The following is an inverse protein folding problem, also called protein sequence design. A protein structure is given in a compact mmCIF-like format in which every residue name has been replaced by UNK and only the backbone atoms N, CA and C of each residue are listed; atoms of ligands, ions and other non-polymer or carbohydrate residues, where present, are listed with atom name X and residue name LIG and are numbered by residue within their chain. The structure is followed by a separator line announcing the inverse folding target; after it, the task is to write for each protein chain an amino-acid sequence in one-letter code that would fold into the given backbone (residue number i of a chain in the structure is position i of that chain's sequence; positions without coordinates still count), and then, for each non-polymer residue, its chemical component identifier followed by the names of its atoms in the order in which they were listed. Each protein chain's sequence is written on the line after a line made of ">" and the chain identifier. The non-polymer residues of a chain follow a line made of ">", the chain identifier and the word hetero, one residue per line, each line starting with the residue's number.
data_IF_184821524551
#
_entry.id   IF_184821524551
#
_cell.length_a   1.000
_cell.length_b   1.000
_cell.length_c   1.000
_cell.angle_alpha   90.00
_cell.angle_beta   90.00
_cell.angle_gamma   90.00
#
_symmetry.space_group_name_H-M   'P 1'
#
loop_
_entity.id
_entity.type
_entity.pdbx_description
1 polymer ?
#
# COMPACT_ATOMS: atom_id res chain seq x y z
N UNK A 1 2.52 1.39 -21.20
CA UNK A 1 3.86 0.73 -21.66
C UNK A 1 4.45 2.09 -21.51
N UNK A 2 3.95 3.22 -21.97
CA UNK A 2 4.74 4.96 -22.41
C UNK A 2 4.45 5.08 -20.87
N UNK A 3 3.44 4.69 -19.71
CA UNK A 3 3.85 5.64 -18.58
C UNK A 3 5.03 4.40 -17.40
N UNK A 4 5.32 3.70 -18.08
CA UNK A 4 6.51 2.86 -17.88
C UNK A 4 6.09 1.80 -16.98
N UNK A 5 4.78 1.12 -16.91
CA UNK A 5 4.59 -0.50 -16.77
C UNK A 5 5.39 -1.69 -17.50
N UNK A 6 6.08 -2.47 -16.43
CA UNK A 6 6.93 -3.54 -17.02
C UNK A 6 6.13 -4.68 -17.67
N UNK A 7 4.90 -4.67 -17.58
CA UNK A 7 3.90 -5.91 -18.51
C UNK A 7 2.29 -4.58 -18.22
N UNK A 8 1.83 -5.22 -19.75
CA UNK A 8 0.75 -4.65 -19.97
C UNK A 8 -0.03 -6.14 -20.86
N UNK A 9 -1.43 -6.17 -20.83
CA UNK A 9 -1.88 -7.23 -21.25
C UNK A 9 -3.06 -7.29 -20.83
N UNK A 10 -4.09 -8.20 -21.19
CA UNK A 10 -5.34 -8.79 -20.62
C UNK A 10 -5.69 -10.16 -20.27
N UNK A 11 -5.55 -10.83 -21.57
CA UNK A 11 -6.32 -12.33 -21.02
C UNK A 11 -4.65 -13.02 -20.92
N UNK A 12 -3.51 -12.47 -21.92
CA UNK A 12 -2.33 -13.19 -21.82
C UNK A 12 -2.06 -12.83 -20.26
N UNK A 13 -1.94 -11.91 -19.63
CA UNK A 13 -1.56 -11.77 -18.41
C UNK A 13 -2.39 -12.93 -17.19
N UNK A 14 -3.45 -13.41 -17.54
CA UNK A 14 -4.47 -13.63 -16.65
C UNK A 14 -4.21 -15.07 -16.83
N UNK A 15 -3.73 -15.58 -18.04
CA UNK A 15 -3.27 -17.09 -18.43
C UNK A 15 -1.63 -17.22 -17.45
N UNK A 16 -0.74 -16.00 -17.26
CA UNK A 16 0.75 -15.88 -16.73
C UNK A 16 0.38 -15.87 -14.96
N UNK A 17 -0.48 -14.95 -14.89
CA UNK A 17 -0.60 -15.38 -13.44
C UNK A 17 -1.52 -16.74 -12.64
N UNK A 18 -2.35 -17.21 -13.76
CA UNK A 18 -2.77 -18.33 -13.47
C UNK A 18 -1.89 -19.63 -13.58
N UNK A 19 -0.68 -19.47 -13.90
CA UNK A 19 0.11 -20.74 -14.15
C UNK A 19 1.45 -20.51 -12.66
N UNK A 20 0.88 -19.34 -11.96
CA UNK A 20 1.75 -18.87 -10.67
C UNK A 20 3.03 -18.10 -11.02
N UNK A 21 3.16 -17.19 -12.05
CA UNK A 21 4.34 -16.59 -12.87
C UNK A 21 3.73 -15.15 -12.21
N UNK A 22 4.11 -14.94 -10.82
CA UNK A 22 3.91 -13.47 -10.18
C UNK A 22 5.27 -13.13 -10.41
N UNK A 23 5.54 -12.09 -11.03
CA UNK A 23 6.82 -11.46 -10.90
C UNK A 23 6.63 -10.00 -11.15
N UNK A 24 5.67 -8.91 -10.23
CA UNK A 24 5.34 -7.98 -9.82
C UNK A 24 4.55 -8.00 -8.62
N UNK A 25 5.07 -6.29 -8.12
CA UNK A 25 4.33 -5.73 -6.87
C UNK A 25 3.19 -5.28 -6.59
N UNK A 26 2.53 -4.92 -8.07
CA UNK A 26 1.59 -4.18 -7.77
C UNK A 26 0.73 -4.57 -9.09
N UNK A 27 -0.79 -4.85 -9.21
CA UNK A 27 -1.41 -5.00 -10.60
C UNK A 27 -2.03 -3.86 -10.44
N UNK A 28 -2.53 -2.85 -11.09
CA UNK A 28 -3.60 -2.10 -11.76
C UNK A 28 -4.46 -2.43 -12.81
N UNK A 29 -5.57 -1.99 -12.62
CA UNK A 29 -6.59 -2.83 -14.17
C UNK A 29 -7.00 -1.33 -13.73
N UNK A 30 -8.38 -1.27 -15.08
CA UNK A 30 -9.42 -0.66 -15.47
C UNK A 30 -10.76 -1.16 -14.89
N UNK A 31 -11.59 -0.60 -14.38
CA UNK A 31 -13.03 -1.11 -13.71
C UNK A 31 -13.34 -1.96 -14.94
N UNK A 32 -13.57 -2.02 -16.30
CA UNK A 32 -14.15 -3.05 -17.13
C UNK A 32 -12.81 -4.24 -17.60
N UNK A 33 -12.06 -4.30 -17.21
CA UNK A 33 -11.13 -5.44 -16.82
C UNK A 33 -11.53 -6.29 -15.06
N UNK A 34 -11.96 -5.92 -14.40
CA UNK A 34 -12.11 -6.40 -13.50
C UNK A 34 -13.05 -7.67 -13.33
N UNK A 35 -13.57 -8.10 -14.32
CA UNK A 35 -14.29 -9.52 -14.13
C UNK A 35 -13.34 -10.24 -14.54
N UNK A 36 -12.44 -9.97 -15.31
CA UNK A 36 -11.59 -10.82 -15.63
C UNK A 36 -10.18 -11.13 -14.66
N UNK A 37 -10.08 -10.09 -14.10
CA UNK A 37 -9.17 -9.85 -12.74
C UNK A 37 -9.30 -10.58 -11.64
N UNK A 38 -11.27 -10.77 -11.25
CA UNK A 38 -11.54 -11.23 -10.33
C UNK A 38 -11.66 -13.16 -10.24
N UNK A 39 -11.55 -13.59 -11.77
CA UNK A 39 -11.13 -15.16 -11.69
C UNK A 39 -9.12 -15.15 -10.73
N UNK A 40 -8.67 -14.23 -10.83
CA UNK A 40 -7.51 -14.17 -10.74
C UNK A 40 -7.15 -13.88 -8.87
N UNK A 41 -8.60 -13.81 -8.23
CA UNK A 41 -8.93 -13.50 -6.97
C UNK A 41 -8.20 -14.60 -5.96
N UNK A 42 -8.15 -16.03 -6.07
CA UNK A 42 -8.07 -16.83 -5.29
C UNK A 42 -6.22 -16.84 -5.43
N UNK A 43 -5.60 -16.28 -6.32
CA UNK A 43 -4.02 -16.21 -6.24
C UNK A 43 -3.62 -14.74 -5.77
N UNK A 44 -4.25 -13.96 -6.02
CA UNK A 44 -3.86 -12.25 -6.35
C UNK A 44 -4.17 -11.89 -5.06
N UNK A 45 -5.72 -12.08 -4.11
CA UNK A 45 -5.96 -12.38 -2.85
C UNK A 45 -4.83 -12.68 -1.56
N UNK A 46 -4.87 -13.55 -1.32
CA UNK A 46 -4.02 -14.20 -0.28
C UNK A 46 -2.48 -13.60 0.08
N UNK A 47 -1.82 -12.85 -1.20
CA UNK A 47 -0.86 -11.75 -1.72
C UNK A 47 -0.64 -10.65 -1.22
N UNK A 48 -2.33 -9.79 -1.17
CA UNK A 48 -2.34 -8.28 -1.09
C UNK A 48 -2.65 -7.60 -2.51
N UNK A 49 -2.46 -8.57 -3.64
CA UNK A 49 -2.14 -7.57 -5.15
C UNK A 49 -3.47 -7.71 -5.72
N UNK A 50 -4.84 -7.70 -5.57
CA UNK A 50 -5.73 -7.76 -5.84
C UNK A 50 -5.55 -6.09 -6.36
N UNK A 51 -6.15 -5.56 -7.35
CA UNK A 51 -6.98 -4.34 -7.27
C UNK A 51 -7.68 -3.97 -6.40
N UNK A 52 -7.67 -2.66 -5.83
CA UNK A 52 -8.90 -2.30 -5.12
C UNK A 52 -9.25 -0.66 -5.84
N UNK A 53 -10.62 -0.42 -5.85
CA UNK A 53 -10.97 0.89 -6.47
C UNK A 53 -10.57 1.84 -4.77
N UNK A 54 -10.93 1.34 -3.27
CA UNK A 54 -10.27 2.11 -2.60
C UNK A 54 -9.00 2.66 -2.52
N UNK A 55 -8.51 1.79 -3.00
CA UNK A 55 -6.84 2.34 -3.45
C UNK A 55 -6.22 3.23 -4.32
N UNK A 56 -7.06 2.95 -5.17
CA UNK A 56 -6.69 3.97 -6.51
C UNK A 56 -6.15 2.81 -7.83
N UNK A 57 -6.22 1.80 -7.54
CA UNK A 57 -5.46 0.81 -8.45
C UNK A 57 -6.38 -0.17 -9.62
N UNK A 58 -7.66 0.74 -9.28
CA UNK A 58 -8.82 0.29 -10.02
C UNK A 58 -9.40 2.16 -10.45
N UNK A 59 -8.50 1.79 -11.63
CA UNK A 59 -8.71 3.32 -12.14
C UNK A 59 -8.74 3.62 -13.81
N UNK A 60 -9.83 4.65 -14.56
CA UNK A 60 -9.56 4.65 -15.70
C UNK A 60 -8.55 5.10 -16.55
N UNK A 61 -7.03 6.16 -14.83
CA UNK A 61 -6.54 6.90 -15.79
C UNK A 61 -5.52 5.98 -14.81
N UNK A 62 -4.72 5.23 -15.78
CA UNK A 62 -3.56 4.07 -15.80
C UNK A 62 -2.64 4.89 -15.63
N UNK A 63 -1.96 5.98 -16.28
CA UNK A 63 -0.96 6.65 -16.37
C UNK A 63 -0.36 6.87 -15.11
N UNK A 64 -1.16 7.82 -14.42
CA UNK A 64 -1.33 8.35 -12.84
C UNK A 64 -0.97 7.36 -11.78
N UNK A 65 -1.95 6.35 -11.83
CA UNK A 65 -1.51 4.87 -10.98
C UNK A 65 -0.16 4.44 -11.37
N UNK A 66 0.33 4.05 -12.54
CA UNK A 66 1.47 3.51 -12.43
C UNK A 66 2.48 4.80 -12.48
N UNK A 67 2.60 6.03 -12.30
CA UNK A 67 3.54 6.89 -11.76
C UNK A 67 3.21 7.04 -10.05
N UNK A 68 2.24 6.40 -9.66
CA UNK A 68 2.04 6.98 -8.42
C UNK A 68 2.64 5.69 -7.27
N UNK A 69 2.28 4.37 -8.40
CA UNK A 69 2.71 3.27 -7.49
C UNK A 69 4.24 3.18 -7.65
N UNK A 70 4.81 4.05 -8.85
CA UNK A 70 6.55 3.62 -8.49
C UNK A 70 7.01 4.57 -7.83
N UNK A 71 6.11 5.80 -7.74
CA UNK A 71 6.75 6.81 -6.32
C UNK A 71 7.01 6.35 -5.17
N UNK A 72 6.10 5.16 -5.05
CA UNK A 72 6.24 3.89 -3.21
C UNK A 72 5.49 4.57 -2.71
N UNK A 73 3.56 3.93 -2.99
CA UNK A 73 2.72 4.11 -2.34
C UNK A 73 2.62 2.76 -1.37
N UNK A 74 2.57 3.03 -0.17
CA UNK A 74 2.04 2.00 0.71
C UNK A 74 0.87 1.94 0.98
N UNK A 75 0.53 0.48 0.93
CA UNK A 75 -1.14 0.51 1.35
C UNK A 75 -1.47 0.04 3.01
N UNK A 76 -2.07 0.95 4.11
CA UNK A 76 -2.17 0.55 5.18
C UNK A 76 -3.77 0.31 4.98
N UNK A 77 -4.43 -0.87 5.93
CA UNK A 77 -5.17 -1.46 6.33
C UNK A 77 -5.41 -1.75 7.93
N UNK A 78 -6.56 -1.21 8.38
CA UNK A 78 -7.02 -1.34 10.05
C UNK A 78 -7.33 -2.93 10.64
N UNK A 79 -6.79 -3.46 11.37
CA UNK A 79 -7.16 -4.53 11.63
C UNK A 79 -8.34 -4.77 12.62
N UNK A 80 -8.85 -6.00 12.76
CA UNK A 80 -10.33 -5.92 13.93
C UNK A 80 -9.75 -5.47 14.95
N UNK A 81 -8.39 -5.42 15.79
CA UNK A 81 -7.49 -5.04 16.94
C UNK A 81 -7.63 -3.83 16.91
N UNK A 82 -7.72 -2.59 15.90
CA UNK A 82 -7.42 -1.86 15.66
C UNK A 82 -5.91 -1.17 15.20
N UNK A 83 -5.26 -2.26 14.76
CA UNK A 83 -3.76 -1.60 14.35
C UNK A 83 -3.47 -1.42 13.27
N UNK A 84 -2.66 -0.84 12.69
CA UNK A 84 -2.19 -0.37 11.59
C UNK A 84 -0.84 -0.84 11.39
N UNK A 85 -0.31 -1.89 10.06
CA UNK A 85 0.71 -1.99 9.96
C UNK A 85 1.01 -1.41 8.55
N UNK A 86 2.29 -0.94 8.19
CA UNK A 86 2.70 -0.40 6.96
C UNK A 86 3.89 -0.17 7.18
N UNK A 87 4.58 -1.18 5.81
CA UNK A 87 6.62 -0.89 5.59
C UNK A 87 6.93 0.45 5.10
N UNK A 88 7.38 1.61 5.92
CA UNK A 88 7.70 2.63 5.99
C UNK A 88 9.41 2.83 4.69
N UNK A 89 9.91 1.76 4.51
CA UNK A 89 11.57 1.90 3.90
C UNK A 89 12.07 0.84 3.96
N UNK A 90 13.17 0.55 3.51
CA UNK A 90 14.33 -0.37 3.11
C UNK A 90 15.65 -0.11 3.97
N UNK A 91 16.64 -1.05 4.59
CA UNK A 91 17.55 -0.38 5.57
C UNK A 91 18.27 -0.37 4.96
N UNK A 92 18.46 -0.29 3.26
CA UNK A 92 19.20 0.58 2.28
C UNK A 92 19.05 2.38 2.51
N UNK A 93 18.03 2.73 2.70
CA UNK A 93 16.97 4.22 2.64
C UNK A 93 17.96 4.60 3.92
N UNK A 94 18.75 6.46 3.69
CA UNK A 94 18.72 7.28 4.43
C UNK A 94 18.15 7.72 5.81
N UNK A 95 18.64 7.88 6.98
CA UNK A 95 17.96 7.94 7.77
C UNK A 95 16.75 9.25 7.89
N UNK A 96 17.12 10.22 7.38
CA UNK A 96 16.04 11.45 6.88
C UNK A 96 15.21 10.98 5.98
N UNK A 97 15.47 10.16 5.31
CA UNK A 97 14.24 9.64 4.24
C UNK A 97 13.40 8.82 5.37
N UNK A 98 13.93 7.95 6.11
CA UNK A 98 13.02 7.04 6.66
C UNK A 98 12.09 7.99 7.52
N UNK A 99 12.93 9.14 8.50
CA UNK A 99 11.81 10.05 8.94
C UNK A 99 10.86 11.02 8.29
N UNK A 100 11.30 11.22 7.22
CA UNK A 100 10.31 12.02 6.16
C UNK A 100 8.97 11.12 6.03
N UNK A 101 9.33 9.59 5.73
CA UNK A 101 8.44 8.34 5.33
C UNK A 101 7.22 8.15 6.81
N UNK A 102 7.87 8.14 7.75
CA UNK A 102 7.13 7.74 8.97
C UNK A 102 6.17 9.07 9.21
N UNK A 103 7.03 10.08 8.89
CA UNK A 103 6.30 11.19 9.66
C UNK A 103 5.05 11.41 8.40
N UNK A 104 4.98 11.01 7.17
CA UNK A 104 3.95 10.94 6.06
C UNK A 104 2.93 10.05 6.55
N UNK A 105 3.38 8.88 6.14
CA UNK A 105 2.58 7.90 6.89
C UNK A 105 1.73 7.99 8.37
N UNK A 106 2.35 8.77 9.02
CA UNK A 106 1.20 9.26 10.46
C UNK A 106 0.32 9.74 9.93
N UNK A 107 0.95 11.02 9.28
CA UNK A 107 0.07 12.63 8.94
C UNK A 107 -1.22 11.52 8.44
N UNK A 108 -0.71 10.85 7.17
CA UNK A 108 -1.95 10.47 6.52
C UNK A 108 -2.86 9.46 7.25
N UNK A 109 -2.38 8.27 7.97
CA UNK A 109 -3.61 8.01 9.59
C UNK A 109 -4.39 8.94 9.96
N UNK A 110 -3.29 10.14 10.19
CA UNK A 110 -4.12 10.89 11.22
C UNK A 110 -5.67 11.57 10.42
N UNK A 111 -4.73 11.84 9.34
CA UNK A 111 -6.05 12.67 8.16
C UNK A 111 -7.26 11.78 8.14
N UNK A 112 -6.60 10.61 7.83
CA UNK A 112 -7.78 9.39 7.63
C UNK A 112 -8.57 9.17 8.73
N UNK A 113 -8.78 9.93 9.84
CA UNK A 113 -9.95 10.08 11.16
C UNK A 113 -11.06 9.87 10.85
N UNK A 114 -11.96 8.86 10.78
CA UNK A 114 -13.73 9.21 10.93
C UNK A 114 -13.73 10.55 11.69
N UNK A 115 -15.04 10.94 11.39
CA UNK A 115 -15.61 12.10 12.30
C UNK A 115 -15.84 11.42 13.83
N UNK A 116 -16.62 10.71 13.94
CA UNK A 116 -17.12 9.95 14.95
C UNK A 116 -16.08 9.25 15.61
N UNK A 117 -14.68 9.02 15.69
CA UNK A 117 -14.03 8.81 16.65
C UNK A 117 -13.71 9.87 17.25
N UNK A 118 -14.44 9.57 18.81
CA UNK A 118 -13.74 10.49 19.99
C UNK A 118 -12.81 10.03 20.72
N UNK A 119 -11.89 10.61 21.55
CA UNK A 119 -11.07 10.84 21.65
C UNK A 119 -9.46 10.55 21.52
N UNK A 120 -8.54 10.36 22.27
CA UNK A 120 -7.01 9.70 21.39
C UNK A 120 -7.23 8.75 20.46
N UNK A 121 -6.61 9.27 19.18
CA UNK A 121 -7.01 8.08 18.06
C UNK A 121 -5.64 7.43 18.05
N UNK A 122 -4.62 8.16 17.79
CA UNK A 122 -3.49 7.40 18.06
C UNK A 122 -2.87 7.42 19.33
N UNK A 123 -3.04 5.85 20.00
CA UNK A 123 -2.26 5.52 21.37
C UNK A 123 -1.39 5.35 21.38
N UNK A 124 -0.60 4.50 20.22
CA UNK A 124 0.70 3.84 20.31
C UNK A 124 1.70 3.66 19.37
N UNK A 125 2.51 4.26 18.43
CA UNK A 125 3.56 3.97 17.78
C UNK A 125 4.77 3.57 17.97
N UNK A 126 4.98 2.35 17.11
CA UNK A 126 6.37 2.00 17.36
C UNK A 126 7.00 1.33 16.03
N UNK A 127 7.94 1.37 16.06
CA UNK A 127 9.26 0.99 14.95
C UNK A 127 10.13 0.12 14.79
N UNK A 128 9.83 -1.14 13.87
CA UNK A 128 10.82 -2.21 13.99
C UNK A 128 11.27 -2.51 12.76
N UNK A 129 12.35 -3.30 12.72
CA UNK A 129 13.38 -3.39 11.71
C UNK A 129 12.74 -5.08 11.69
N UNK A 130 12.78 -5.95 10.52
CA UNK A 130 12.31 -6.65 10.64
C UNK A 130 12.69 -8.14 11.59
N UNK A 131 14.01 -8.37 11.52
CA UNK A 131 14.33 -9.09 12.89
C UNK A 131 15.12 -8.27 14.28
N UNK A 132 14.86 -6.50 14.33
CA UNK A 132 15.03 -6.26 15.29
C UNK A 132 13.63 -5.98 16.28
N UNK A 133 14.46 -4.94 17.78
CA UNK A 133 13.42 -4.68 18.85
C UNK A 133 12.83 -3.54 18.01
N UNK A 134 11.56 -3.48 18.71
CA UNK A 134 10.08 -3.13 18.78
C UNK A 134 10.72 -1.44 19.35
N UNK A 135 10.73 -0.69 18.66
CA UNK A 135 10.98 1.03 19.30
C UNK A 135 9.77 1.53 19.53
N UNK A 136 9.57 1.98 20.84
CA UNK A 136 8.08 3.15 21.30
C UNK A 136 8.65 3.78 20.32
N UNK A 137 7.97 4.99 19.73
CA UNK A 137 7.94 6.41 19.60
C UNK A 137 7.05 6.98 20.14
N UNK A 138 7.59 8.78 21.06
CA UNK A 138 6.75 9.19 20.76
C UNK A 138 5.65 9.99 20.13
N UNK A 139 4.11 9.77 20.16
CA UNK A 139 3.10 10.10 19.56
C UNK A 139 3.19 11.92 19.44
N UNK A 140 3.68 12.37 20.15
CA UNK A 140 3.67 13.86 20.16
C UNK A 140 4.40 14.53 19.46
N UNK A 141 5.52 13.94 19.14
CA UNK A 141 6.85 14.44 18.09
C UNK A 141 6.46 13.98 16.74
N UNK A 142 5.37 13.05 16.56
CA UNK A 142 5.20 12.64 14.85
C UNK A 142 3.84 13.20 15.02
N UNK A 143 2.74 13.80 15.96
CA UNK A 143 1.69 14.41 15.87
C UNK A 143 1.84 16.50 15.25
N UNK A 144 3.14 16.32 15.58
CA UNK A 144 3.58 17.60 15.70
C UNK A 144 3.87 18.46 14.29
N UNK A 145 4.10 17.73 13.42
CA UNK A 145 4.84 17.80 12.25
C UNK A 145 3.48 18.00 11.05
#
# INVERSE_FOLDING_TARGET
>A
KAAGADRVGAEDLVEIVQKGEINFDRCIATPDMMPLVGRLGKVLGPRGMMPNPKVGTVTVDVAAAVKASKGGAVEFRVEKAGIIHGGVGKVSFDAKALEENVKAFADAVIKAKPTGAKGVYVKRVALSSTMGPGLKLDVASIAAA
#
